data_IF_714435688093
#
_entry.id   IF_714435688093
#
_cell.length_a   1.000
_cell.length_b   1.000
_cell.length_c   1.000
_cell.angle_alpha   90.00
_cell.angle_beta   90.00
_cell.angle_gamma   90.00
#
_symmetry.space_group_name_H-M   'P 1'
#
loop_
_entity.id
_entity.type
_entity.pdbx_description
1 polymer ?
#
# COMPACT_ATOMS: atom_id res chain seq x y z
N UNK A 1 1.65 0.51 21.57
CA UNK A 1 2.01 0.75 20.22
C UNK A 1 0.76 -0.89 19.58
N UNK A 2 0.18 -0.73 18.46
CA UNK A 2 -0.52 -1.45 17.55
C UNK A 2 0.15 -2.69 16.79
N UNK A 3 0.35 -4.11 17.63
CA UNK A 3 0.99 -5.21 17.03
C UNK A 3 0.55 -6.37 15.86
N UNK A 4 0.86 -7.24 14.95
CA UNK A 4 0.25 -7.56 14.44
C UNK A 4 -0.53 -8.55 14.82
N UNK A 5 -0.48 -8.78 16.10
CA UNK A 5 -1.55 -10.05 17.18
C UNK A 5 -2.48 -9.34 17.46
N UNK A 6 -2.79 -7.61 17.70
CA UNK A 6 -3.93 -6.89 17.79
C UNK A 6 -4.72 -7.12 16.43
N UNK A 7 -4.10 -7.07 15.47
CA UNK A 7 -4.59 -7.29 13.67
C UNK A 7 -5.15 -8.81 13.74
N UNK A 8 -4.87 -9.46 13.73
CA UNK A 8 -5.11 -10.44 13.40
C UNK A 8 -5.80 -11.46 14.79
N UNK A 9 -6.06 -10.60 16.12
CA UNK A 9 -6.82 -10.73 17.01
C UNK A 9 -8.19 -9.99 16.50
N UNK A 10 -8.10 -8.86 16.44
CA UNK A 10 -9.37 -7.80 16.49
C UNK A 10 -10.22 -8.84 14.75
N UNK A 11 -9.49 -8.97 13.61
CA UNK A 11 -10.08 -9.31 12.16
C UNK A 11 -10.60 -11.33 12.56
N UNK A 12 -10.26 -11.50 13.68
CA UNK A 12 -10.40 -13.04 13.97
C UNK A 12 -9.84 -13.73 12.58
N UNK A 13 -8.83 -13.44 12.06
CA UNK A 13 -7.28 -14.46 11.37
C UNK A 13 -6.48 -14.83 12.24
N UNK A 14 -5.92 -15.88 11.33
CA UNK A 14 -4.67 -16.50 11.89
C UNK A 14 -3.75 -15.37 11.89
N UNK A 15 -2.46 -14.96 12.89
CA UNK A 15 -1.33 -14.66 13.03
C UNK A 15 -0.63 -14.75 11.17
N UNK A 16 -0.43 -16.13 10.74
CA UNK A 16 0.17 -16.11 9.47
C UNK A 16 -0.76 -15.28 8.47
N UNK A 17 -1.69 -15.32 8.51
CA UNK A 17 -2.56 -14.39 7.12
C UNK A 17 -2.04 -12.43 7.40
N UNK A 18 -1.62 -12.00 8.70
CA UNK A 18 -1.24 -11.09 8.49
C UNK A 18 0.37 -10.45 8.51
N UNK A 19 1.11 -11.68 8.92
CA UNK A 19 2.10 -11.69 8.36
C UNK A 19 3.05 -11.94 7.35
N UNK A 20 2.11 -13.02 6.41
CA UNK A 20 1.75 -13.20 4.79
C UNK A 20 1.52 -11.81 3.62
N UNK A 21 0.68 -10.92 4.32
CA UNK A 21 -0.07 -9.75 3.56
C UNK A 21 1.65 -8.65 4.40
N UNK A 22 1.98 -8.65 5.40
CA UNK A 22 2.77 -7.71 5.59
C UNK A 22 4.39 -7.97 4.97
N UNK A 23 4.03 -9.43 4.62
CA UNK A 23 5.76 -9.55 3.83
C UNK A 23 5.32 -8.93 2.25
N UNK A 24 4.29 -9.33 1.55
CA UNK A 24 3.36 -8.20 0.40
C UNK A 24 3.57 -7.49 0.25
N UNK A 25 3.68 -6.61 1.30
CA UNK A 25 4.05 -4.76 1.47
C UNK A 25 5.16 -4.78 0.98
N UNK A 26 4.61 -3.17 -0.49
CA UNK A 26 5.76 -2.51 -0.97
C UNK A 26 5.39 -0.70 -0.08
N UNK A 27 6.35 -0.07 -0.30
CA UNK A 27 6.31 1.28 -0.48
C UNK A 27 6.75 1.77 -1.99
N UNK A 28 5.64 2.76 -2.22
CA UNK A 28 6.29 3.36 -3.12
C UNK A 28 5.89 5.13 -2.94
N UNK A 29 7.35 5.97 -3.53
CA UNK A 29 6.68 7.94 -3.78
C UNK A 29 6.20 7.64 -4.95
N UNK A 30 5.33 8.35 -5.46
CA UNK A 30 4.25 8.66 -6.43
C UNK A 30 4.41 10.19 -6.54
N UNK A 31 5.37 10.49 -7.62
CA UNK A 31 5.92 11.85 -8.24
C UNK A 31 4.75 12.65 -8.56
N UNK A 32 4.35 13.81 -7.81
CA UNK A 32 3.30 14.59 -8.69
C UNK A 32 3.76 16.26 -8.75
N UNK A 33 3.78 16.69 -9.82
CA UNK A 33 3.86 18.34 -10.04
C UNK A 33 3.11 19.11 -9.46
N UNK A 34 3.19 19.91 -8.60
CA UNK A 34 2.30 21.12 -7.54
C UNK A 34 3.10 22.51 -8.93
N UNK A 35 1.80 22.93 -9.12
CA UNK A 35 2.34 24.46 -9.59
C UNK A 35 2.14 25.61 -8.88
N UNK A 36 2.48 26.15 -8.27
CA UNK A 36 2.37 27.33 -7.94
C UNK A 36 2.25 28.70 -8.52
N UNK A 37 1.49 29.79 -7.96
CA UNK A 37 1.61 30.98 -9.11
C UNK A 37 1.88 31.91 -7.98
N UNK A 38 3.13 33.16 -8.27
CA UNK A 38 3.33 34.36 -7.26
C UNK A 38 1.83 35.10 -7.80
N UNK A 39 1.80 36.63 -7.23
CA UNK A 39 1.78 37.53 -7.11
C UNK A 39 1.29 38.10 -8.64
N UNK A 40 2.26 37.71 -9.14
CA UNK A 40 2.52 37.93 -10.67
C UNK A 40 2.35 36.92 -12.37
N UNK A 41 1.78 36.24 -11.55
CA UNK A 41 1.36 34.59 -12.49
C UNK A 41 2.53 34.33 -12.67
N UNK A 42 3.75 34.29 -12.35
CA UNK A 42 5.23 33.56 -12.58
C UNK A 42 4.76 31.95 -12.06
N UNK A 43 4.69 30.79 -12.72
CA UNK A 43 4.61 30.05 -12.37
C UNK A 43 5.88 29.01 -11.65
N UNK A 44 6.02 28.99 -10.61
CA UNK A 44 7.22 27.36 -10.41
C UNK A 44 6.79 26.38 -10.03
N UNK A 45 7.14 25.20 -10.77
CA UNK A 45 7.30 23.63 -10.39
C UNK A 45 7.80 23.60 -8.95
N UNK A 46 7.28 22.90 -8.06
CA UNK A 46 7.39 21.87 -7.73
C UNK A 46 7.45 20.39 -7.53
N UNK A 47 8.63 19.34 -7.60
CA UNK A 47 7.84 17.85 -7.89
C UNK A 47 7.83 17.65 -6.22
N UNK A 48 6.64 17.30 -5.84
CA UNK A 48 6.16 16.81 -4.21
C UNK A 48 6.00 15.26 -4.32
N UNK A 49 5.85 14.45 -3.50
CA UNK A 49 6.00 12.63 -3.26
C UNK A 49 4.88 12.68 -2.66
N UNK A 50 4.03 11.46 -3.10
CA UNK A 50 3.13 11.04 -1.97
C UNK A 50 3.48 9.71 -1.59
N UNK A 51 3.73 9.38 -0.62
CA UNK A 51 3.87 7.81 -0.15
C UNK A 51 3.16 6.87 -0.01
N UNK A 52 3.00 5.88 -0.92
CA UNK A 52 1.84 4.94 -0.50
C UNK A 52 2.22 3.56 -0.02
N UNK A 53 1.67 2.98 0.60
CA UNK A 53 1.73 1.45 0.84
C UNK A 53 1.12 0.64 0.49
N UNK A 54 1.50 -0.08 -0.01
CA UNK A 54 0.32 -1.55 -0.73
C UNK A 54 0.89 -2.75 -0.36
N UNK A 55 -0.17 -3.76 -0.29
CA UNK A 55 -0.25 -5.17 -0.44
C UNK A 55 -0.21 -5.58 -1.75
N UNK A 56 0.77 -5.96 -2.61
CA UNK A 56 0.43 -6.74 -3.56
C UNK A 56 -0.37 -7.60 -3.86
N UNK A 57 -1.08 -8.02 -4.96
CA UNK A 57 -1.66 -9.03 -5.22
C UNK A 57 -0.99 -10.55 -6.16
N UNK A 58 -1.10 -11.59 -5.76
CA UNK A 58 -0.52 -12.94 -6.43
C UNK A 58 -0.17 -12.41 -7.69
N UNK A 59 -1.29 -11.63 -8.36
CA UNK A 59 -1.05 -11.24 -10.26
C UNK A 59 0.35 -10.38 -10.69
N UNK A 60 0.19 -9.62 -9.38
CA UNK A 60 1.15 -8.49 -9.71
C UNK A 60 1.78 -8.66 -8.94
N UNK A 61 3.12 -9.85 -8.39
CA UNK A 61 3.96 -10.21 -8.17
C UNK A 61 4.82 -10.76 -9.76
N UNK A 62 4.43 -10.47 -11.01
CA UNK A 62 5.00 -10.73 -12.09
C UNK A 62 5.30 -9.73 -12.39
N UNK A 63 5.04 -8.40 -12.29
CA UNK A 63 5.16 -6.96 -12.91
C UNK A 63 6.34 -6.41 -12.38
N UNK A 64 7.07 -5.52 -13.26
CA UNK A 64 8.37 -5.33 -12.75
C UNK A 64 8.52 -4.26 -12.07
N UNK A 65 7.75 -3.08 -11.97
CA UNK A 65 8.01 -1.66 -12.08
C UNK A 65 6.52 -2.18 -10.56
N UNK A 66 6.84 -0.90 -9.60
CA UNK A 66 6.52 -0.77 -8.34
C UNK A 66 5.18 -0.50 -9.11
N UNK A 67 5.38 0.76 -9.55
CA UNK A 67 3.81 1.40 -10.42
C UNK A 67 2.73 0.78 -10.88
N UNK A 68 3.37 -0.31 -11.33
CA UNK A 68 2.78 -1.28 -12.19
C UNK A 68 1.57 -2.35 -11.27
N UNK A 69 2.54 -2.32 -10.27
CA UNK A 69 2.01 -3.44 -8.90
C UNK A 69 1.83 -3.19 -8.31
N UNK A 70 1.38 -1.53 -8.01
CA UNK A 70 0.26 -0.60 -7.37
C UNK A 70 -0.55 -0.72 -8.01
N UNK A 71 -1.05 -0.54 -9.06
CA UNK A 71 -2.09 -0.52 -9.94
C UNK A 71 -2.77 -1.85 -10.02
N UNK A 72 -2.10 -3.36 -9.71
CA UNK A 72 -2.78 -4.44 -9.18
C UNK A 72 -2.25 -4.95 -7.95
N UNK A 73 -2.74 -3.67 -6.71
CA UNK A 73 -2.70 -3.90 -5.54
C UNK A 73 -3.60 -4.30 -4.80
N UNK A 74 -3.62 -5.63 -4.05
CA UNK A 74 -4.59 -6.21 -3.21
C UNK A 74 -5.51 -5.09 -1.99
N UNK A 75 -4.70 -4.05 -1.80
CA UNK A 75 -4.97 -3.25 -1.00
C UNK A 75 -4.08 -2.22 -0.95
N UNK A 76 -4.36 -1.06 -0.18
CA UNK A 76 -3.53 0.39 -0.34
C UNK A 76 -3.81 1.02 1.44
N UNK A 77 -3.00 1.70 1.90
CA UNK A 77 -2.71 2.31 3.17
C UNK A 77 -2.10 3.55 3.15
N UNK A 78 -1.94 4.63 4.09
CA UNK A 78 -1.01 5.66 4.03
C UNK A 78 0.48 5.36 5.06
N UNK A 79 -0.05 4.26 5.72
CA UNK A 79 0.85 3.31 6.44
C UNK A 79 1.26 1.86 6.41
N UNK A 80 2.66 1.25 6.83
CA UNK A 80 2.55 -0.21 6.69
C UNK A 80 1.64 -0.91 6.92
N UNK A 81 1.18 -0.40 8.09
CA UNK A 81 0.18 -1.29 9.50
C UNK A 81 -1.40 -1.28 8.52
N UNK A 82 -2.00 0.17 7.99
CA UNK A 82 -2.95 0.15 7.62
C UNK A 82 -3.12 -0.80 5.89
N UNK A 83 -2.40 -0.63 5.00
CA UNK A 83 -2.44 -1.43 3.97
C UNK A 83 -2.25 -2.92 4.58
N UNK A 84 -1.70 -3.55 5.05
CA UNK A 84 -1.63 -4.84 6.23
C UNK A 84 -3.32 -4.82 6.26
N UNK A 85 -3.68 -3.83 7.31
CA UNK A 85 -5.21 -3.87 7.93
C UNK A 85 -6.32 -4.19 6.89
N UNK A 86 -6.28 -3.15 6.05
CA UNK A 86 -7.40 -3.33 5.02
C UNK A 86 -7.08 -4.24 3.75
N UNK A 87 -5.80 -5.44 3.91
CA UNK A 87 -5.88 -6.32 3.04
C UNK A 87 -6.68 -7.72 3.89
N UNK A 88 -6.43 -7.63 5.50
CA UNK A 88 -6.97 -8.48 5.91
C UNK A 88 -8.66 -8.33 6.14
N UNK A 89 -8.57 -6.97 6.11
CA UNK A 89 -10.60 -6.55 6.06
C UNK A 89 -10.81 -7.21 4.82
N UNK A 90 -10.05 -7.15 3.75
CA UNK A 90 -10.45 -7.20 2.34
C UNK A 90 -10.73 -9.09 2.05
N UNK A 91 -9.90 -9.32 3.60
CA UNK A 91 -10.30 -11.28 2.95
C UNK A 91 -8.89 -11.72 2.46
N UNK A 92 -7.81 -10.93 2.80
CA UNK A 92 -6.13 -11.52 2.03
C UNK A 92 -6.13 -12.78 3.32
N UNK A 93 -5.30 -14.02 2.45
CA UNK A 93 -5.32 -14.99 3.36
C UNK A 93 -3.95 -15.67 2.91
N UNK A 94 -3.14 -15.75 3.73
CA UNK A 94 -1.76 -16.97 3.78
C UNK A 94 -2.45 -18.07 2.81
N UNK A 95 -1.49 -18.56 1.48
CA UNK A 95 -2.00 -19.84 0.82
C UNK A 95 -2.98 -19.77 0.33
N UNK A 96 -3.73 -18.44 -0.20
CA UNK A 96 -4.84 -18.11 -1.28
C UNK A 96 -4.52 -17.72 -2.46
N UNK A 97 -5.19 -17.53 -3.27
CA UNK A 97 -4.79 -16.65 -4.66
C UNK A 97 -5.71 -15.44 -3.96
N UNK A 98 -4.66 -14.13 -3.88
CA UNK A 98 -5.05 -13.07 -3.49
C UNK A 98 -5.21 -12.19 -5.04
N UNK A 99 -5.85 -12.45 -5.53
CA UNK A 99 -5.93 -11.72 -6.66
C UNK A 99 -7.39 -10.46 -6.45
#
# INVERSE_FOLDING_TARGET
>A
MRTWHDIAKEHHVPIQDVMAAARAVEKIEIPHSVIERDENGIGFSTVEYTRCWFVNSDSGAGYGHASDRLGRAYARGDTRWQAVENAIARGFRADRSNW
#
